data_IF_183377678198
#
_entry.id   IF_183377678198
#
_cell.length_a   1.000
_cell.length_b   1.000
_cell.length_c   1.000
_cell.angle_alpha   90.00
_cell.angle_beta   90.00
_cell.angle_gamma   90.00
#
_symmetry.space_group_name_H-M   'P 1'
#
loop_
_entity.id
_entity.type
_entity.pdbx_description
1 polymer ?
#
# COMPACT_ATOMS: atom_id res chain seq x y z
N UNK A 1 39.70 -9.55 31.22
CA UNK A 1 39.67 -8.47 30.27
C UNK A 1 38.54 -8.95 28.96
N UNK A 2 37.82 -8.24 28.31
CA UNK A 2 36.67 -8.53 27.30
C UNK A 2 36.34 -10.00 26.78
N UNK A 3 35.43 -10.32 26.83
CA UNK A 3 34.76 -10.92 25.59
C UNK A 3 33.28 -10.20 25.27
N UNK A 4 33.10 -9.51 24.37
CA UNK A 4 32.32 -8.40 23.88
C UNK A 4 31.58 -9.63 22.48
N UNK A 5 30.67 -10.04 23.01
CA UNK A 5 30.00 -10.92 22.18
C UNK A 5 29.44 -10.12 21.04
N UNK A 6 30.15 -10.44 19.85
CA UNK A 6 29.57 -10.13 18.53
C UNK A 6 28.61 -10.10 18.04
N UNK A 7 28.41 -8.71 16.94
CA UNK A 7 26.87 -8.51 16.76
C UNK A 7 26.26 -9.30 15.67
N UNK A 8 25.56 -10.07 15.75
CA UNK A 8 25.11 -10.68 14.59
C UNK A 8 24.89 -10.14 13.40
N UNK A 9 25.98 -10.42 12.60
CA UNK A 9 25.73 -9.87 10.85
C UNK A 9 24.89 -10.73 10.90
N UNK A 10 23.56 -10.31 10.45
CA UNK A 10 22.54 -10.72 9.16
C UNK A 10 22.76 -10.65 7.94
N UNK A 11 22.61 -11.23 7.15
CA UNK A 11 23.51 -11.11 6.08
C UNK A 11 22.55 -10.47 5.59
N UNK A 12 22.90 -9.50 4.29
CA UNK A 12 21.94 -8.60 3.43
C UNK A 12 22.24 -9.05 2.36
N UNK A 13 20.83 -9.86 2.43
CA UNK A 13 20.80 -10.39 0.79
C UNK A 13 21.27 -10.13 -0.56
N UNK A 14 22.06 -10.85 -0.97
CA UNK A 14 22.98 -9.88 -2.66
C UNK A 14 22.10 -8.85 -3.02
N UNK A 15 21.87 -7.46 -3.43
CA UNK A 15 21.74 -7.33 -4.38
C UNK A 15 22.32 -7.54 -5.27
N UNK A 16 22.35 -8.57 -6.54
CA UNK A 16 22.75 -9.39 -7.43
C UNK A 16 22.68 -8.40 -8.22
N UNK A 17 22.22 -7.09 -9.07
CA UNK A 17 22.73 -7.05 -10.58
C UNK A 17 23.22 -7.55 -11.13
N UNK A 18 22.84 -9.16 -11.06
CA UNK A 18 23.76 -9.88 -12.54
C UNK A 18 22.51 -10.09 -13.66
N UNK A 19 22.33 -9.99 -14.73
CA UNK A 19 21.14 -10.28 -15.99
C UNK A 19 22.06 -9.61 -16.94
N UNK A 20 22.27 -10.63 -17.60
CA UNK A 20 22.52 -10.39 -19.58
C UNK A 20 22.00 -9.45 -19.88
N UNK A 21 21.96 -9.13 -21.35
CA UNK A 21 21.12 -7.88 -21.69
C UNK A 21 20.22 -8.85 -22.67
N UNK A 22 18.93 -9.56 -22.00
CA UNK A 22 17.71 -9.92 -22.25
C UNK A 22 17.03 -8.58 -22.73
N UNK A 23 16.54 -8.47 -23.86
CA UNK A 23 15.76 -7.73 -24.52
C UNK A 23 14.44 -7.29 -23.89
N UNK A 24 15.40 -5.75 -23.53
CA UNK A 24 14.62 -4.91 -22.28
C UNK A 24 13.05 -4.62 -23.02
N UNK A 25 12.07 -5.02 -22.38
CA UNK A 25 10.82 -4.85 -22.80
C UNK A 25 10.63 -3.61 -22.98
N UNK A 26 10.11 -2.81 -23.77
CA UNK A 26 9.93 -1.05 -23.71
C UNK A 26 8.66 -0.53 -23.04
N UNK A 27 8.83 0.55 -22.57
CA UNK A 27 7.86 0.72 -21.91
C UNK A 27 6.13 0.83 -22.28
N UNK A 28 5.80 0.83 -23.48
CA UNK A 28 4.77 0.76 -24.20
C UNK A 28 4.26 -0.86 -24.02
N UNK A 29 4.72 -1.83 -24.44
CA UNK A 29 4.91 -3.30 -24.49
C UNK A 29 4.38 -3.95 -23.05
N UNK A 30 5.13 -2.58 -22.26
CA UNK A 30 5.26 -3.21 -20.37
C UNK A 30 3.58 -2.92 -20.17
N UNK A 31 3.20 -1.41 -20.88
CA UNK A 31 2.25 -1.08 -20.26
C UNK A 31 0.86 -1.94 -21.22
N UNK A 32 0.81 -2.32 -22.35
CA UNK A 32 -0.42 -3.56 -23.02
C UNK A 32 -0.29 -4.67 -22.25
N UNK A 33 0.74 -5.15 -21.63
CA UNK A 33 0.97 -6.68 -20.59
C UNK A 33 0.23 -5.93 -19.14
N UNK A 34 0.99 -5.11 -18.88
CA UNK A 34 0.10 -4.79 -17.25
C UNK A 34 -1.86 -4.43 -17.57
N UNK A 35 -1.95 -4.01 -18.60
CA UNK A 35 -3.47 -3.39 -18.59
C UNK A 35 -3.93 -4.94 -18.61
N UNK A 36 -3.66 -6.01 -19.73
CA UNK A 36 -3.99 -7.06 -19.57
C UNK A 36 -4.05 -8.04 -18.74
N UNK A 37 -2.94 -7.73 -17.72
CA UNK A 37 -2.94 -8.90 -16.53
C UNK A 37 -4.10 -7.96 -15.40
N UNK A 38 -4.24 -6.83 -15.46
CA UNK A 38 -4.51 -6.14 -14.31
C UNK A 38 -6.38 -6.30 -14.60
N UNK A 39 -6.54 -6.38 -15.73
CA UNK A 39 -8.03 -7.06 -16.49
C UNK A 39 -8.38 -8.26 -16.11
N UNK A 40 -7.52 -9.75 -16.23
CA UNK A 40 -7.40 -10.71 -15.78
C UNK A 40 -7.95 -10.83 -13.91
N UNK A 41 -7.54 -9.60 -13.19
CA UNK A 41 -7.26 -9.74 -12.10
C UNK A 41 -6.49 -10.12 -10.84
N UNK A 42 -5.55 -10.23 -11.77
CA UNK A 42 -3.89 -10.47 -11.17
C UNK A 42 -3.44 -9.52 -10.20
N UNK A 43 -2.07 -9.82 -9.27
CA UNK A 43 -1.94 -8.90 -8.56
C UNK A 43 -0.74 -8.16 -9.34
N UNK A 44 -0.42 -7.09 -8.55
CA UNK A 44 0.65 -6.29 -8.63
C UNK A 44 1.80 -6.92 -8.57
N UNK A 45 1.88 -7.47 -7.59
CA UNK A 45 2.82 -8.19 -7.36
C UNK A 45 3.54 -9.46 -7.91
N UNK A 46 2.39 -9.98 -8.31
CA UNK A 46 2.73 -11.17 -9.40
C UNK A 46 2.91 -10.76 -10.89
N UNK A 47 2.16 -9.71 -11.25
CA UNK A 47 2.58 -9.55 -12.75
C UNK A 47 3.92 -8.34 -12.55
N UNK A 48 4.67 -7.86 -11.55
CA UNK A 48 6.27 -7.43 -11.13
C UNK A 48 6.84 -8.69 -11.21
N UNK A 49 6.76 -9.74 -10.48
CA UNK A 49 7.61 -10.93 -11.04
C UNK A 49 7.86 -12.05 -12.48
N UNK A 50 6.26 -11.81 -12.50
CA UNK A 50 6.15 -11.95 -13.91
C UNK A 50 7.04 -11.38 -15.37
N UNK A 51 7.09 -10.18 -15.06
CA UNK A 51 7.75 -9.46 -16.02
C UNK A 51 9.28 -8.76 -16.07
N UNK A 52 9.77 -9.02 -14.63
CA UNK A 52 10.93 -9.23 -14.25
C UNK A 52 10.66 -7.79 -14.31
N UNK A 53 9.67 -7.23 -13.81
CA UNK A 53 10.06 -5.97 -13.29
C UNK A 53 9.83 -5.16 -11.73
N UNK A 54 10.38 -3.97 -11.17
CA UNK A 54 10.06 -3.53 -9.66
C UNK A 54 8.05 -3.64 -9.43
N UNK A 55 8.10 -3.22 -8.45
CA UNK A 55 6.54 -3.31 -7.93
C UNK A 55 5.99 -1.87 -8.47
N UNK A 56 7.41 -0.94 -8.19
CA UNK A 56 7.10 0.59 -8.12
C UNK A 56 6.79 0.91 -9.86
N UNK A 57 7.40 0.32 -10.57
CA UNK A 57 7.14 0.02 -12.29
C UNK A 57 6.05 -0.35 -12.52
N UNK A 58 5.20 -1.15 -12.08
CA UNK A 58 3.96 -1.86 -12.42
C UNK A 58 3.02 -1.00 -11.59
N UNK A 59 3.45 -0.73 -10.73
CA UNK A 59 2.28 0.29 -9.57
C UNK A 59 2.09 1.67 -10.49
N UNK A 60 2.97 2.20 -11.11
CA UNK A 60 2.92 3.83 -11.92
C UNK A 60 2.54 3.52 -12.73
N UNK A 61 2.55 2.25 -14.34
CA UNK A 61 1.70 2.32 -15.17
C UNK A 61 0.18 1.72 -14.88
N UNK A 62 0.29 0.96 -13.67
CA UNK A 62 -1.36 1.21 -13.50
C UNK A 62 -1.71 2.42 -12.95
N UNK A 63 -0.90 3.44 -12.24
CA UNK A 63 -1.75 4.65 -12.01
C UNK A 63 -2.02 5.88 -13.22
N UNK A 64 -0.91 5.46 -14.33
CA UNK A 64 -1.27 6.00 -15.74
C UNK A 64 -2.28 5.32 -16.43
N UNK A 65 -2.76 3.64 -16.27
CA UNK A 65 -4.12 3.49 -16.49
C UNK A 65 -5.33 3.58 -15.90
N UNK A 66 -5.40 4.46 -15.17
CA UNK A 66 -6.51 4.44 -14.18
C UNK A 66 -6.68 3.93 -13.26
N UNK A 67 -5.51 2.77 -13.18
CA UNK A 67 -5.93 1.51 -12.33
C UNK A 67 -6.05 2.18 -10.53
N UNK A 68 -7.57 2.49 -10.01
CA UNK A 68 -7.68 2.56 -8.71
C UNK A 68 -7.26 0.79 -7.54
N UNK A 69 -6.04 0.68 -6.83
CA UNK A 69 -6.21 -0.17 -6.24
C UNK A 69 -7.63 -0.54 -4.97
N UNK A 70 -8.49 -1.59 -5.20
CA UNK A 70 -9.17 -1.47 -3.77
C UNK A 70 -8.57 -1.76 -2.65
N UNK A 71 -8.34 -0.81 -2.10
CA UNK A 71 -7.79 -0.34 -0.45
C UNK A 71 -9.07 -0.82 0.30
N UNK A 72 -8.39 -2.17 1.22
CA UNK A 72 -9.96 -2.18 2.34
C UNK A 72 -10.15 -1.45 3.13
N UNK A 73 -9.28 -0.27 2.96
CA UNK A 73 -9.61 1.51 4.08
C UNK A 73 -11.12 1.35 4.01
N UNK A 74 -12.24 1.36 3.26
CA UNK A 74 -13.69 1.60 3.61
C UNK A 74 -14.20 0.52 4.15
N UNK A 75 -13.85 -0.89 3.78
CA UNK A 75 -14.34 -2.21 4.89
C UNK A 75 -13.51 -2.05 6.64
N UNK A 76 -12.52 -1.09 6.52
CA UNK A 76 -11.84 -1.33 7.72
C UNK A 76 -12.87 -0.05 8.37
N UNK A 77 -12.72 1.29 7.86
CA UNK A 77 -13.27 2.08 8.82
C UNK A 77 -15.15 1.90 9.38
N UNK A 78 -15.88 1.47 8.29
CA UNK A 78 -17.12 0.89 8.24
C UNK A 78 -17.38 -0.24 9.22
N UNK A 79 -16.07 -1.29 9.86
CA UNK A 79 -16.47 -1.69 10.55
C UNK A 79 -15.71 -1.29 11.96
N UNK A 80 -15.10 -0.17 12.11
CA UNK A 80 -14.39 0.58 13.21
C UNK A 80 -15.72 0.83 13.73
N UNK A 81 -16.42 2.14 12.66
CA UNK A 81 -17.79 2.49 13.11
C UNK A 81 -18.73 2.19 13.75
N UNK A 82 -19.03 0.43 13.62
CA UNK A 82 -20.16 -0.36 14.12
C UNK A 82 -19.54 -0.52 15.32
N UNK A 83 -18.16 -0.05 15.97
CA UNK A 83 -17.81 -0.52 16.94
C UNK A 83 -16.62 -1.44 17.57
N UNK A 84 -16.30 -2.40 16.68
CA UNK A 84 -15.54 -3.42 16.32
C UNK A 84 -14.31 -2.90 16.76
N UNK A 85 -13.98 -3.60 17.96
CA UNK A 85 -12.21 -3.26 18.08
C UNK A 85 -10.77 -3.98 16.58
N UNK A 86 -10.47 -2.96 16.64
CA UNK A 86 -9.14 -3.39 16.07
C UNK A 86 -8.61 -4.45 15.94
N UNK A 87 -8.92 -5.10 16.85
CA UNK A 87 -8.40 -6.61 17.08
C UNK A 87 -9.41 -7.80 16.36
N UNK A 88 -10.14 -7.28 16.04
CA UNK A 88 -11.04 -7.82 15.19
C UNK A 88 -11.72 -7.35 13.96
N UNK A 89 -11.32 -6.38 13.77
CA UNK A 89 -11.38 -5.99 12.25
C UNK A 89 -10.18 -6.46 11.53
N UNK A 90 -9.13 -6.83 12.30
CA UNK A 90 -8.17 -7.19 11.80
C UNK A 90 -8.29 -8.98 11.64
N UNK A 91 -8.88 -9.47 12.57
CA UNK A 91 -8.93 -11.00 12.25
C UNK A 91 -10.27 -10.90 11.12
N UNK A 92 -11.38 -10.66 11.34
CA UNK A 92 -12.48 -10.76 10.35
C UNK A 92 -12.07 -10.64 8.74
N UNK A 93 -11.20 -9.42 8.50
CA UNK A 93 -10.57 -8.82 7.12
C UNK A 93 -9.19 -9.68 6.64
N UNK A 94 -8.73 -10.71 7.76
CA UNK A 94 -7.13 -11.05 7.53
C UNK A 94 -6.24 -9.97 7.20
N UNK A 95 -6.30 -9.18 8.00
CA UNK A 95 -5.28 -7.99 7.89
C UNK A 95 -4.18 -8.01 9.02
N UNK A 96 -3.00 -7.57 9.25
CA UNK A 96 -2.00 -6.69 10.31
C UNK A 96 -3.45 -5.78 10.92
N UNK A 97 -3.31 -5.89 12.41
CA UNK A 97 -3.72 -4.59 13.65
C UNK A 97 -3.12 -3.28 13.03
N UNK A 98 -1.72 -3.43 12.52
CA UNK A 98 -1.03 -2.00 12.48
C UNK A 98 -1.72 -1.37 11.50
N UNK A 99 -1.99 -2.97 10.25
CA UNK A 99 -2.35 -1.96 9.38
C UNK A 99 -3.97 -0.96 9.59
N UNK A 100 -4.87 -1.63 10.82
CA UNK A 100 -6.11 -0.84 11.10
C UNK A 100 -5.75 0.19 12.04
N UNK A 101 -4.88 0.18 12.78
CA UNK A 101 -4.11 1.09 13.02
C UNK A 101 -4.00 2.38 12.43
N UNK A 102 -3.22 2.41 11.30
CA UNK A 102 -2.76 3.05 10.45
C UNK A 102 -3.77 3.85 9.53
N UNK A 103 -4.65 2.92 9.06
CA UNK A 103 -5.61 3.43 8.39
C UNK A 103 -6.51 4.26 9.22
N UNK A 104 -7.23 3.81 10.63
CA UNK A 104 -7.83 4.86 11.83
C UNK A 104 -7.21 5.80 11.92
N UNK A 105 -5.68 5.92 12.05
CA UNK A 105 -5.37 7.29 12.30
C UNK A 105 -5.83 8.60 11.17
N UNK A 106 -5.39 7.78 10.15
CA UNK A 106 -5.43 8.67 8.73
C UNK A 106 -6.69 9.15 8.19
N UNK A 107 -7.90 8.41 9.36
CA UNK A 107 -8.94 8.71 9.01
C UNK A 107 -9.30 9.97 9.95
N UNK A 108 -9.05 9.67 11.53
CA UNK A 108 -8.84 10.90 12.41
C UNK A 108 -8.91 12.43 11.95
N UNK A 109 -6.96 12.12 11.46
CA UNK A 109 -6.64 13.23 11.01
C UNK A 109 -7.46 14.33 10.01
N UNK A 110 -8.35 13.44 9.10
CA UNK A 110 -9.02 14.50 8.29
C UNK A 110 -10.08 14.82 8.91
N UNK A 111 -10.74 14.56 10.03
CA UNK A 111 -11.91 15.25 10.06
C UNK A 111 -11.74 15.88 11.39
N UNK A 112 -10.46 16.10 11.99
CA UNK A 112 -10.07 17.30 12.84
C UNK A 112 -10.22 18.56 12.47
N UNK A 113 -10.15 18.65 10.97
CA UNK A 113 -10.15 19.50 9.89
C UNK A 113 -11.62 20.55 9.38
N UNK A 114 -12.47 19.51 9.08
CA UNK A 114 -14.14 19.67 9.25
C UNK A 114 -15.04 20.21 10.54
N UNK A 115 -14.33 20.27 11.51
CA UNK A 115 -15.17 20.71 12.77
C UNK A 115 -14.93 22.29 13.07
N UNK A 116 -13.80 23.24 12.58
CA UNK A 116 -13.59 24.65 12.60
C UNK A 116 -14.93 25.42 12.14
N UNK A 117 -15.49 24.85 10.96
CA UNK A 117 -16.43 25.76 10.25
C UNK A 117 -17.72 26.10 10.62
N UNK A 118 -18.32 25.61 11.85
CA UNK A 118 -19.54 26.01 11.91
C UNK A 118 -20.04 27.40 13.10
N UNK A 119 -18.99 27.48 13.70
CA UNK A 119 -18.44 28.36 14.81
C UNK A 119 -18.64 30.44 14.44
N UNK A 120 -18.33 30.24 13.13
CA UNK A 120 -18.39 31.95 12.61
C UNK A 120 -19.33 32.57 12.25
N UNK A 121 -20.37 32.21 11.90
CA UNK A 121 -21.69 32.84 11.58
C UNK A 121 -22.73 33.48 12.36
N UNK A 122 -22.62 33.38 13.62
CA UNK A 122 -23.52 34.31 14.55
C UNK A 122 -22.95 35.26 15.54
N UNK A 123 -22.47 36.82 14.94
CA UNK A 123 -22.68 37.97 15.86
C UNK A 123 -23.17 38.67 15.02
N UNK A 124 -24.49 39.18 14.50
CA UNK A 124 -24.78 40.29 14.20
C UNK A 124 -25.62 41.18 15.42
N UNK A 125 -25.76 42.34 15.74
CA UNK A 125 -25.58 43.10 17.19
C UNK A 125 -27.08 43.32 17.56
#
# INVERSE_FOLDING_TARGET
MKEKKDKSDKPKKPKSRSGAPEKKLTRGQKTVLIASLIKQGVTLRFIAKKLGCSLATVSGIAKELGYKFPTRTPEILSLLDQGFTQTEVAKKLGVSRQLVSAVAKRSQAKNDEEEQKETDTSNDP
#
